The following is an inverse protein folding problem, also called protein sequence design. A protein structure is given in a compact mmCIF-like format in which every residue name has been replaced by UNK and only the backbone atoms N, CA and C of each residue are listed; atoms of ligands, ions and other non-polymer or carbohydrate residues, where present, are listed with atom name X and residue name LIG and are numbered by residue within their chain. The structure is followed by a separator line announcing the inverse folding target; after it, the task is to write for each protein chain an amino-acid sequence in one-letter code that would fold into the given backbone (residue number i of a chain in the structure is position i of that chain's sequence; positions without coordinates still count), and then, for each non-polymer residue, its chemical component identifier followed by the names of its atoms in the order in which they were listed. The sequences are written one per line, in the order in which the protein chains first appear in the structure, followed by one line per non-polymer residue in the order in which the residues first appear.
data_IF_847232265696
#
_entry.id   IF_847232265696
#
_cell.length_a   1.000
_cell.length_b   1.000
_cell.length_c   1.000
_cell.angle_alpha   90.00
_cell.angle_beta   90.00
_cell.angle_gamma   90.00
#
_symmetry.space_group_name_H-M   'P 1'
#
loop_
_entity.id
_entity.type
_entity.pdbx_description
1 polymer ?
#
# COMPACT_ATOMS: atom_id res chain seq x y z
N UNK A 1 14.98 -16.17 12.24
CA UNK A 1 15.14 -16.60 13.28
C UNK A 1 16.82 -16.87 13.86
N UNK A 2 17.67 -16.02 13.82
CA UNK A 2 19.11 -15.75 14.15
C UNK A 2 19.67 -16.37 14.90
N UNK A 3 19.38 -15.92 16.20
CA UNK A 3 19.74 -16.63 17.78
C UNK A 3 18.37 -16.65 18.78
N UNK A 4 18.85 -18.05 19.37
CA UNK A 4 17.75 -18.08 20.51
C UNK A 4 18.56 -18.45 21.55
N UNK A 5 18.12 -17.77 23.12
CA UNK A 5 18.91 -18.12 24.40
C UNK A 5 17.86 -18.48 25.10
N UNK A 6 18.01 -20.03 25.63
CA UNK A 6 17.07 -20.58 26.32
C UNK A 6 16.93 -20.68 27.99
N UNK A 7 16.21 -20.29 28.85
CA UNK A 7 16.51 -20.61 30.21
C UNK A 7 16.68 -22.24 30.45
N UNK A 8 17.80 -23.04 30.92
CA UNK A 8 17.41 -24.24 31.26
C UNK A 8 16.81 -24.85 32.12
N UNK A 9 15.59 -24.68 32.98
CA UNK A 9 14.45 -25.11 33.51
C UNK A 9 12.94 -24.99 32.47
N UNK A 10 12.44 -25.53 32.34
CA UNK A 10 10.99 -25.21 31.30
C UNK A 10 10.09 -24.23 31.76
N UNK A 11 9.97 -24.36 33.18
CA UNK A 11 9.00 -23.43 34.02
C UNK A 11 8.97 -21.75 33.55
N UNK A 12 10.49 -21.90 33.20
CA UNK A 12 10.35 -20.30 32.17
C UNK A 12 10.40 -19.85 30.72
N UNK A 13 9.99 -21.00 30.31
CA UNK A 13 9.52 -21.47 28.87
C UNK A 13 8.28 -21.54 28.98
N UNK A 14 7.38 -20.79 29.54
CA UNK A 14 6.04 -21.32 29.37
C UNK A 14 5.21 -20.26 28.04
N UNK A 15 4.26 -20.95 27.79
CA UNK A 15 4.06 -19.89 26.08
C UNK A 15 3.69 -18.50 26.49
N UNK A 16 2.76 -18.27 27.65
CA UNK A 16 2.35 -16.93 28.00
C UNK A 16 3.93 -15.72 27.84
N UNK A 17 5.04 -16.25 28.14
CA UNK A 17 6.03 -15.50 27.81
C UNK A 17 6.62 -15.30 26.78
N UNK A 18 6.59 -16.70 25.85
CA UNK A 18 7.24 -16.95 25.14
C UNK A 18 6.35 -16.33 23.89
N UNK A 19 5.01 -16.29 23.71
CA UNK A 19 4.83 -15.94 22.68
C UNK A 19 4.47 -14.12 22.32
N UNK A 20 4.32 -13.51 23.25
CA UNK A 20 4.59 -12.19 23.73
C UNK A 20 5.67 -11.25 22.91
N UNK A 21 6.97 -11.85 23.57
CA UNK A 21 8.19 -11.43 23.56
C UNK A 21 8.56 -11.81 22.27
N UNK A 22 8.46 -13.27 21.39
CA UNK A 22 8.71 -13.22 20.07
C UNK A 22 7.52 -12.76 18.95
N UNK A 23 6.56 -12.10 19.37
CA UNK A 23 5.71 -11.48 18.51
C UNK A 23 6.36 -9.81 18.77
N UNK A 24 7.06 -9.50 19.61
CA UNK A 24 7.38 -7.92 19.64
C UNK A 24 8.85 -7.92 19.18
N UNK A 25 9.47 -9.08 19.17
CA UNK A 25 10.38 -9.40 18.26
C UNK A 25 9.96 -9.37 16.73
N UNK A 26 9.53 -9.82 16.05
CA UNK A 26 8.58 -9.87 14.83
C UNK A 26 8.60 -8.02 14.58
N UNK A 27 7.96 -7.33 15.52
CA UNK A 27 7.58 -5.99 15.35
C UNK A 27 8.93 -5.03 15.32
N UNK A 28 10.03 -5.52 15.77
CA UNK A 28 10.81 -4.98 16.30
C UNK A 28 12.12 -4.89 14.92
N UNK A 29 11.78 -6.34 14.74
CA UNK A 29 12.99 -6.58 13.16
C UNK A 29 12.31 -5.97 11.97
N UNK A 30 11.25 -5.62 11.75
CA UNK A 30 10.03 -5.49 10.74
C UNK A 30 10.22 -3.57 10.78
N UNK A 31 10.29 -3.00 11.73
CA UNK A 31 9.94 -1.93 12.21
C UNK A 31 11.55 -1.07 11.18
N UNK A 32 12.63 -2.27 11.81
CA UNK A 32 14.10 -1.79 11.60
C UNK A 32 14.50 -1.67 10.14
N UNK A 33 13.67 -2.70 9.33
CA UNK A 33 14.23 -3.17 7.92
C UNK A 33 13.59 -2.09 7.04
N UNK A 34 13.20 -1.43 7.44
CA UNK A 34 12.41 0.03 6.45
C UNK A 34 11.32 -0.39 5.44
N UNK A 35 9.76 -0.56 6.43
CA UNK A 35 8.88 -1.45 5.95
C UNK A 35 8.19 -0.62 5.15
N UNK A 36 7.24 -1.40 3.76
CA UNK A 36 6.49 -0.78 2.91
C UNK A 36 5.26 -0.94 2.90
N UNK A 37 4.29 -0.15 2.72
CA UNK A 37 2.62 -0.82 2.69
C UNK A 37 2.44 -1.28 1.23
N UNK A 38 1.75 -2.53 0.78
CA UNK A 38 1.25 -2.84 -0.25
C UNK A 38 -0.47 -2.23 -0.17
N UNK A 39 -1.08 -2.13 -1.42
CA UNK A 39 -2.10 -1.86 -2.18
C UNK A 39 -2.49 -3.12 -3.16
N UNK A 40 -4.24 -3.43 -2.91
CA UNK A 40 -4.50 -4.19 -3.79
C UNK A 40 -4.25 -3.61 -4.92
N UNK A 41 -4.75 -3.99 -6.46
CA UNK A 41 -4.47 -3.81 -7.33
C UNK A 41 -5.72 -4.43 -8.65
N UNK A 42 -6.47 -4.07 -9.25
CA UNK A 42 -7.74 -4.32 -10.01
C UNK A 42 -6.98 -4.36 -11.24
N UNK A 43 -6.65 -5.92 -12.10
CA UNK A 43 -6.98 -5.99 -13.08
C UNK A 43 -7.99 -5.40 -13.95
N UNK A 44 -8.30 -4.33 -14.82
CA UNK A 44 -8.88 -3.64 -15.76
C UNK A 44 -9.38 -3.95 -17.02
N UNK A 45 -10.52 -4.83 -17.17
CA UNK A 45 -10.75 -4.96 -18.59
C UNK A 45 -11.60 -3.98 -19.02
N UNK A 46 -11.44 -2.91 -20.32
CA UNK A 46 -12.71 -2.56 -20.85
C UNK A 46 -12.27 -2.78 -22.22
N UNK A 47 -14.03 -2.69 -22.48
CA UNK A 47 -14.72 -3.59 -24.07
C UNK A 47 -15.22 -2.21 -24.68
N UNK A 48 -15.12 -1.44 -26.12
CA UNK A 48 -16.25 -0.51 -26.45
C UNK A 48 -16.03 -0.06 -27.69
N UNK A 49 -16.33 0.53 -28.54
CA UNK A 49 -16.08 1.12 -30.05
C UNK A 49 -14.76 1.63 -29.75
N UNK A 50 -13.93 1.73 -30.96
CA UNK A 50 -12.79 2.31 -31.30
C UNK A 50 -12.32 3.87 -30.83
N UNK A 51 -13.43 4.59 -31.22
CA UNK A 51 -13.41 6.20 -30.80
C UNK A 51 -13.44 6.31 -29.78
N UNK A 52 -14.19 4.96 -28.86
CA UNK A 52 -13.46 5.14 -27.27
C UNK A 52 -12.55 5.04 -26.29
N UNK A 53 -11.53 4.47 -27.27
CA UNK A 53 -10.16 4.37 -26.51
C UNK A 53 -9.32 5.57 -26.06
N UNK A 54 -9.58 6.55 -26.42
CA UNK A 54 -9.20 7.71 -25.67
C UNK A 54 -9.37 7.96 -24.77
N UNK A 55 -10.40 8.04 -24.54
CA UNK A 55 -11.48 8.30 -22.84
C UNK A 55 -10.93 7.56 -22.02
N UNK A 56 -10.79 5.77 -22.04
CA UNK A 56 -9.86 5.15 -21.61
C UNK A 56 -8.58 5.79 -21.19
N UNK A 57 -7.85 5.82 -21.99
CA UNK A 57 -6.95 6.17 -21.50
C UNK A 57 -6.67 7.33 -20.38
N UNK A 58 -7.14 8.67 -20.90
CA UNK A 58 -7.52 9.35 -20.06
C UNK A 58 -8.39 9.36 -18.83
N UNK A 59 -9.08 8.29 -18.64
CA UNK A 59 -9.63 8.23 -16.99
C UNK A 59 -9.03 7.49 -16.51
N UNK A 60 -8.11 6.32 -17.12
CA UNK A 60 -7.23 5.36 -16.29
C UNK A 60 -5.83 5.89 -15.83
N UNK A 61 -5.26 7.12 -16.43
CA UNK A 61 -4.06 7.88 -16.14
C UNK A 61 -4.51 8.55 -15.27
N UNK A 62 -5.62 9.36 -15.09
CA UNK A 62 -5.92 10.04 -14.02
C UNK A 62 -6.21 9.50 -12.45
N UNK A 63 -6.13 8.23 -12.78
CA UNK A 63 -6.35 7.27 -11.10
C UNK A 63 -5.23 6.78 -11.03
N UNK A 64 -4.07 7.05 -11.16
CA UNK A 64 -2.70 6.27 -11.16
C UNK A 64 -3.01 4.81 -11.74
N UNK A 65 -3.93 4.08 -12.83
CA UNK A 65 -3.59 3.15 -13.72
C UNK A 65 -2.74 3.33 -14.91
N UNK A 66 -2.13 2.17 -15.59
CA UNK A 66 -1.34 1.76 -16.51
C UNK A 66 -2.32 0.93 -17.39
N UNK A 67 -1.57 1.19 -18.80
CA UNK A 67 -2.07 0.47 -19.94
C UNK A 67 -1.86 -1.06 -19.90
N UNK A 68 -1.51 -2.25 -19.87
CA UNK A 68 -0.96 -3.35 -20.17
C UNK A 68 -0.66 -3.68 -21.27
N UNK A 69 -2.19 -4.02 -21.96
CA UNK A 69 -2.32 -4.22 -23.55
C UNK A 69 -3.75 -4.10 -24.01
N UNK A 70 -3.67 -3.44 -25.51
CA UNK A 70 -4.39 -3.22 -26.11
C UNK A 70 -5.03 -3.45 -27.10
N UNK A 71 -6.14 -3.76 -28.15
CA UNK A 71 -6.54 -4.34 -29.09
C UNK A 71 -7.51 -4.64 -29.53
N UNK A 72 -7.85 -4.32 -31.01
CA UNK A 72 -9.26 -5.11 -31.45
C UNK A 72 -9.54 -6.57 -31.37
N UNK A 73 -10.84 -6.49 -30.83
CA UNK A 73 -11.58 -7.98 -30.55
C UNK A 73 -11.45 -8.81 -32.00
N UNK A 74 -11.03 -9.49 -32.24
CA UNK A 74 -11.08 -10.39 -33.62
C UNK A 74 -12.71 -11.11 -33.63
N UNK A 75 -13.03 -10.52 -34.98
CA UNK A 75 -14.15 -10.94 -35.28
C UNK A 75 -15.70 -9.84 -35.11
N UNK A 76 -15.05 -9.08 -34.57
CA UNK A 76 -15.81 -7.78 -33.67
C UNK A 76 -15.00 -6.23 -33.95
N UNK A 77 -16.39 -5.34 -34.42
CA UNK A 77 -15.49 -4.35 -34.27
C UNK A 77 -15.35 -3.53 -32.65
N UNK A 78 -14.96 -4.05 -32.04
CA UNK A 78 -15.06 -3.66 -30.64
C UNK A 78 -13.27 -3.64 -30.44
N UNK A 79 -13.29 -2.55 -29.77
CA UNK A 79 -11.63 -2.60 -28.77
C UNK A 79 -11.43 -3.26 -27.50
N UNK A 80 -10.35 -3.64 -26.89
CA UNK A 80 -10.44 -3.93 -25.56
C UNK A 80 -8.90 -3.79 -25.21
N UNK A 81 -8.97 -3.06 -23.93
CA UNK A 81 -7.55 -2.16 -23.36
C UNK A 81 -7.69 -2.80 -22.20
N UNK A 82 -6.81 -3.29 -22.02
CA UNK A 82 -6.23 -4.20 -20.62
C UNK A 82 -5.37 -3.35 -19.66
N UNK A 83 -5.46 -3.01 -18.46
CA UNK A 83 -4.76 -2.60 -17.43
C UNK A 83 -4.75 -2.32 -16.15
N UNK A 84 -3.69 -1.99 -15.55
CA UNK A 84 -4.09 -2.00 -13.66
C UNK A 84 -4.37 -1.04 -13.31
N UNK A 85 -5.36 -0.49 -11.82
CA UNK A 85 -5.80 0.42 -11.17
C UNK A 85 -5.56 0.34 -10.09
N UNK A 86 -4.98 0.54 -8.97
CA UNK A 86 -5.06 0.68 -7.74
C UNK A 86 -6.69 0.84 -6.59
N UNK A 87 -7.32 -0.41 -6.04
CA UNK A 87 -8.46 -0.42 -5.60
C UNK A 87 -9.06 0.90 -5.38
N UNK A 88 -8.06 1.57 -4.16
CA UNK A 88 -8.68 3.44 -3.85
C UNK A 88 -8.58 3.95 -4.37
N UNK A 89 -8.06 3.86 -5.98
CA UNK A 89 -8.32 4.80 -7.20
C UNK A 89 -9.70 4.58 -7.68
N UNK A 90 -10.24 3.48 -7.87
CA UNK A 90 -11.69 2.64 -8.75
C UNK A 90 -12.72 2.64 -8.28
N UNK A 91 -12.85 3.85 -7.57
CA UNK A 91 -14.29 4.38 -6.63
C UNK A 91 -14.40 5.15 -8.07
N UNK A 92 -15.67 4.83 -8.15
CA UNK A 92 -16.59 5.96 -9.22
C UNK A 92 -15.39 5.55 -10.58
N UNK A 93 -14.61 4.62 -11.01
CA UNK A 93 -14.13 4.56 -12.57
C UNK A 93 -15.36 3.77 -13.55
N UNK A 94 -15.68 3.00 -12.78
CA UNK A 94 -16.88 2.50 -14.15
C UNK A 94 -17.97 3.71 -14.38
N UNK A 95 -18.30 4.12 -13.26
CA UNK A 95 -19.56 5.26 -13.66
C UNK A 95 -18.69 6.30 -14.38
N UNK A 96 -17.59 6.54 -14.35
CA UNK A 96 -17.06 7.98 -14.70
C UNK A 96 -16.44 7.82 -16.39
N UNK A 97 -16.29 6.29 -16.93
CA UNK A 97 -16.18 5.95 -17.96
C UNK A 97 -17.33 5.65 -19.03
N UNK A 98 -18.58 5.63 -17.83
CA UNK A 98 -20.05 5.34 -19.04
C UNK A 98 -20.05 6.81 -19.67
N UNK A 99 -20.28 7.86 -18.54
CA UNK A 99 -20.44 9.21 -18.61
C UNK A 99 -19.81 9.85 -20.17
N UNK A 100 -18.38 9.44 -19.87
CA UNK A 100 -17.69 9.95 -21.04
C UNK A 100 -17.63 9.33 -22.22
N UNK A 101 -18.16 7.87 -22.33
CA UNK A 101 -18.28 7.04 -23.72
C UNK A 101 -19.85 7.10 -24.16
N UNK A 102 -20.61 7.89 -23.38
CA UNK A 102 -22.13 7.93 -23.30
C UNK A 102 -22.76 5.99 -23.22
N UNK A 103 -22.55 5.54 -22.37
CA UNK A 103 -22.18 4.26 -21.97
C UNK A 103 -22.51 2.88 -23.27
N UNK A 104 -21.36 3.47 -23.92
CA UNK A 104 -20.98 2.64 -25.28
C UNK A 104 -19.63 1.48 -24.77
N UNK A 105 -18.90 1.77 -23.32
CA UNK A 105 -18.01 1.10 -22.91
C UNK A 105 -18.42 0.34 -21.99
N UNK A 106 -17.76 -0.96 -21.72
CA UNK A 106 -18.37 -1.56 -20.42
C UNK A 106 -16.88 -1.59 -20.07
N UNK A 107 -17.11 -1.86 -18.59
CA UNK A 107 -15.88 -2.33 -17.29
C UNK A 107 -15.97 -3.43 -16.92
N UNK A 108 -14.85 -4.09 -16.78
CA UNK A 108 -14.85 -5.42 -15.52
C UNK A 108 -13.81 -4.93 -15.07
N UNK A 109 -13.36 -5.17 -13.31
CA UNK A 109 -12.81 -5.13 -12.73
C UNK A 109 -12.62 -6.37 -11.62
N UNK A 110 -11.28 -6.86 -11.55
CA UNK A 110 -10.92 -8.26 -10.92
C UNK A 110 -10.03 -8.01 -10.29
N UNK A 111 -9.59 -8.57 -9.12
CA UNK A 111 -8.51 -8.60 -8.25
C UNK A 111 -7.70 -9.29 -8.66
N UNK A 112 -6.20 -8.92 -8.75
CA UNK A 112 -5.43 -9.15 -9.41
C UNK A 112 -3.70 -9.57 -8.64
N UNK A 113 -3.30 -8.24 -8.41
CA UNK A 113 -2.40 -8.60 -7.21
C UNK A 113 -1.88 -7.82 -6.27
N UNK A 114 -0.80 -7.29 -5.51
CA UNK A 114 -0.67 -6.97 -4.36
C UNK A 114 0.48 -5.46 -4.77
N UNK A 115 0.70 -4.15 -5.41
CA UNK A 115 1.08 -3.82 -5.43
C UNK A 115 2.14 -2.96 -3.79
N UNK A 116 3.14 -2.39 -4.24
CA UNK A 116 3.98 -1.44 -3.29
C UNK A 116 3.22 -0.02 -3.33
N UNK A 117 2.85 0.55 -2.26
CA UNK A 117 2.29 1.90 -1.80
C UNK A 117 3.48 2.95 -2.42
N UNK A 118 3.20 3.97 -3.03
CA UNK A 118 4.48 5.00 -3.65
C UNK A 118 4.61 6.10 -2.46
N UNK A 119 5.99 5.75 -2.41
CA UNK A 119 6.38 6.63 -0.80
C UNK A 119 7.03 5.79 0.51
N UNK A 120 6.80 6.68 1.63
CA UNK A 120 7.85 6.25 2.93
C UNK A 120 6.29 6.36 3.64
N UNK A 121 5.70 5.03 4.72
CA UNK A 121 5.20 5.26 5.64
C UNK A 121 5.72 5.66 6.50
N UNK A 122 7.10 5.62 6.78
CA UNK A 122 8.00 6.08 8.27
C UNK A 122 8.30 7.92 8.16
N UNK A 123 8.42 8.51 6.86
CA UNK A 123 8.75 9.58 6.39
C UNK A 123 8.00 10.94 7.35
N UNK A 124 8.68 11.82 7.88
CA UNK A 124 7.73 12.70 8.58
C UNK A 124 8.00 14.28 8.17
N UNK A 125 8.61 14.09 6.64
CA UNK A 125 8.97 15.39 6.76
C UNK A 125 7.72 15.32 5.62
N UNK A 126 6.63 14.44 5.24
CA UNK A 126 5.86 14.58 4.32
C UNK A 126 4.78 15.17 4.94
N UNK A 127 4.78 16.52 4.29
CA UNK A 127 3.68 17.55 5.18
C UNK A 127 2.28 17.22 4.51
N UNK A 128 1.03 16.71 5.06
CA UNK A 128 -0.13 16.14 4.78
C UNK A 128 -1.20 17.21 5.25
N UNK A 129 -1.80 17.74 4.08
CA UNK A 129 -3.07 19.22 3.91
C UNK A 129 -4.05 18.37 4.13
N UNK A 130 -5.09 18.61 5.32
CA UNK A 130 -6.31 18.22 5.29
C UNK A 130 -7.20 18.88 4.08
N UNK A 131 -8.16 18.11 3.43
CA UNK A 131 -9.15 17.93 2.85
C UNK A 131 -8.63 18.08 1.50
N UNK A 132 -7.22 17.93 1.01
CA UNK A 132 -6.58 17.72 0.26
C UNK A 132 -5.82 16.07 -0.44
N UNK A 133 -5.64 15.94 -1.46
CA UNK A 133 -5.24 14.64 -1.38
C UNK A 133 -3.44 14.75 -1.64
N UNK A 134 -3.15 13.52 -0.93
CA UNK A 134 -1.77 13.35 -1.04
C UNK A 134 -0.73 13.45 -2.27
N UNK A 135 -0.21 13.61 -2.25
CA UNK A 135 1.08 13.68 -3.47
C UNK A 135 1.27 11.84 -3.78
N UNK A 136 1.88 11.58 -4.74
CA UNK A 136 2.43 10.25 -5.29
C UNK A 136 3.12 9.87 -3.81
N UNK A 137 4.31 10.70 -3.46
CA UNK A 137 5.46 10.23 -2.26
C UNK A 137 4.84 10.02 -1.46
N UNK A 138 3.74 10.92 -0.97
CA UNK A 138 3.35 11.30 0.47
C UNK A 138 2.20 9.92 0.77
N UNK A 139 1.82 9.24 -0.51
CA UNK A 139 0.96 8.68 -0.23
C UNK A 139 0.21 7.37 0.75
N UNK A 140 1.63 6.36 1.36
CA UNK A 140 1.72 5.59 2.01
C UNK A 140 2.10 6.12 3.87
N UNK A 141 2.44 7.37 3.91
CA UNK A 141 1.91 7.92 5.19
C UNK A 141 0.77 8.53 5.19
N UNK A 142 -0.10 8.81 4.40
CA UNK A 142 -1.20 9.31 4.11
C UNK A 142 -2.06 8.15 4.68
N UNK A 143 -1.81 7.04 4.41
CA UNK A 143 -2.73 5.51 4.11
C UNK A 143 -2.41 4.88 6.24
N UNK A 144 -0.83 5.49 6.06
CA UNK A 144 -1.03 4.52 7.96
C UNK A 144 -1.24 5.77 8.77
N UNK A 145 -1.17 7.21 8.95
CA UNK A 145 -1.85 8.24 9.51
C UNK A 145 -3.66 7.99 9.23
N UNK A 146 -3.95 7.97 8.48
CA UNK A 146 -5.56 7.54 8.07
C UNK A 146 -5.92 6.59 9.04
N UNK A 147 -5.46 5.21 8.88
CA UNK A 147 -5.31 4.26 9.43
C UNK A 147 -5.57 3.97 10.14
N UNK A 148 -4.21 4.69 11.29
CA UNK A 148 -4.07 4.26 12.53
C UNK A 148 -5.16 5.48 13.22
N UNK A 149 -5.34 6.42 12.76
CA UNK A 149 -6.41 7.18 13.41
C UNK A 149 -7.65 6.47 13.39
N UNK A 150 -7.80 6.12 12.55
CA UNK A 150 -9.42 5.33 12.44
C UNK A 150 -9.40 4.31 13.24
N UNK A 151 -8.28 3.80 13.70
CA UNK A 151 -8.27 2.65 14.82
C UNK A 151 -7.48 3.03 16.26
N UNK A 152 -8.03 4.49 16.27
CA UNK A 152 -7.20 4.76 18.00
C UNK A 152 -5.77 4.59 18.10
N UNK A 153 -5.15 4.33 17.27
CA UNK A 153 -3.71 4.36 17.71
C UNK A 153 -3.10 6.08 17.53
N UNK A 154 -1.72 5.84 18.31
CA UNK A 154 -1.23 6.70 17.86
C UNK A 154 -0.53 7.39 16.63
N UNK A 155 -0.02 8.46 16.07
CA UNK A 155 0.38 8.78 14.60
C UNK A 155 1.92 8.57 14.41
N UNK A 156 2.23 8.51 16.05
CA UNK A 156 3.72 8.27 15.33
C UNK A 156 4.17 6.57 16.05
N UNK A 157 5.23 6.02 14.50
CA UNK A 157 5.26 4.77 14.42
C UNK A 157 6.56 4.96 14.94
N UNK A 158 7.25 4.63 16.09
CA UNK A 158 8.50 3.92 16.65
C UNK A 158 9.15 3.17 16.86
N UNK A 159 10.40 2.96 16.94
CA UNK A 159 10.39 1.39 17.35
C UNK A 159 11.11 1.99 18.92
N UNK A 160 11.04 2.96 19.25
CA UNK A 160 11.03 2.98 20.88
C UNK A 160 10.44 2.37 21.41
N UNK A 161 8.92 1.48 21.00
CA UNK A 161 8.11 1.33 21.68
C UNK A 161 8.28 -0.01 22.48
N UNK A 162 9.15 -0.62 21.03
CA UNK A 162 9.45 -2.36 21.48
C UNK A 162 11.11 -2.79 21.33
N UNK A 163 12.18 -1.70 21.81
CA UNK A 163 13.23 -1.83 22.03
C UNK A 163 13.55 -1.22 23.05
N UNK A 164 14.71 -1.75 24.08
CA UNK A 164 15.14 -1.57 25.42
C UNK A 164 15.51 -0.35 25.44
N UNK A 165 15.44 0.83 26.25
CA UNK A 165 15.70 1.98 26.13
C UNK A 165 17.44 2.39 25.86
N UNK A 166 18.19 1.55 26.59
CA UNK A 166 19.53 1.42 26.69
C UNK A 166 19.75 0.90 25.36
N UNK A 167 19.54 -0.29 24.85
CA UNK A 167 20.00 -0.54 23.53
C UNK A 167 19.52 -0.13 22.47
N UNK A 168 18.76 0.88 22.75
CA UNK A 168 17.72 1.83 21.59
C UNK A 168 19.05 3.24 21.64
N UNK A 169 19.39 3.98 22.96
CA UNK A 169 20.29 5.25 23.02
C UNK A 169 21.89 3.91 22.01
N UNK A 170 22.32 2.83 22.20
CA UNK A 170 23.33 2.90 21.53
C UNK A 170 23.09 2.65 19.95
N UNK A 171 22.07 2.20 19.19
CA UNK A 171 21.80 2.20 17.98
C UNK A 171 21.27 3.82 17.69
N UNK A 172 20.90 4.63 18.44
CA UNK A 172 21.02 5.75 18.24
C UNK A 172 22.53 6.56 17.45
N UNK A 173 23.43 6.19 18.90
CA UNK A 173 24.76 6.56 18.74
C UNK A 173 25.63 5.99 17.78
N UNK A 174 25.32 4.62 17.58
CA UNK A 174 25.92 4.10 16.06
C UNK A 174 25.36 4.52 14.81
N UNK A 175 24.25 5.42 14.71
CA UNK A 175 23.55 6.14 13.16
C UNK A 175 23.01 5.17 12.63
N UNK A 176 22.71 4.19 13.17
CA UNK A 176 21.93 2.97 12.43
C UNK A 176 20.65 3.48 12.29
N UNK A 177 19.85 3.49 13.27
CA UNK A 177 18.84 4.13 13.11
C UNK A 177 19.16 5.55 12.61
N UNK A 178 18.26 6.24 11.59
CA UNK A 178 18.65 7.41 10.78
C UNK A 178 18.27 8.01 11.46
N UNK A 179 18.82 9.77 11.30
CA UNK A 179 17.81 10.57 12.17
C UNK A 179 17.00 11.45 12.18
N UNK A 180 16.15 11.03 13.69
CA UNK A 180 14.47 10.87 13.35
C UNK A 180 13.89 12.22 13.14
#
# INVERSE_FOLDING_TARGET
ITDVLLAGEAIFRGGGQIIPTSRRACYSSFLMASPRLMEPVYAVSVTGPEDSHTEVYNVLARRRGHVLSDGPVAGTPLYRVNGLIPVIDSFGFETDLRIKTQGSSMVSLVFDNWSIVPGDPLDRDQILRPLQPASVQATARDFVLKTRRRKGLSEDVSVKTFLEPEFYQSLMESGMLGDA
#
